data_IF_341267768600
#
_entry.id   IF_341267768600
#
_cell.length_a   1.000
_cell.length_b   1.000
_cell.length_c   1.000
_cell.angle_alpha   90.00
_cell.angle_beta   90.00
_cell.angle_gamma   90.00
#
_symmetry.space_group_name_H-M   'P 1'
#
loop_
_entity.id
_entity.type
_entity.pdbx_description
1 polymer ?
#
# COMPACT_ATOMS: atom_id res chain seq x y z
N UNK A 1 -1.06 23.70 -16.78
CA UNK A 1 -1.47 22.39 -15.87
C UNK A 1 -3.35 22.38 -15.53
N UNK A 2 -3.59 20.85 -15.65
CA UNK A 2 -5.10 20.82 -15.92
C UNK A 2 -5.92 21.27 -14.40
N UNK A 3 -6.92 21.70 -13.89
CA UNK A 3 -7.61 21.88 -12.45
C UNK A 3 -8.15 20.27 -12.21
N UNK A 4 -7.97 19.95 -10.68
CA UNK A 4 -8.32 18.98 -10.32
C UNK A 4 -9.74 18.77 -9.81
N UNK A 5 -10.63 17.65 -10.40
CA UNK A 5 -11.64 18.11 -10.44
C UNK A 5 -11.84 17.01 -9.06
N UNK A 6 -12.53 17.53 -7.58
CA UNK A 6 -11.83 17.06 -6.63
C UNK A 6 -12.66 15.86 -6.37
N UNK A 7 -13.75 15.91 -7.08
CA UNK A 7 -14.87 14.84 -6.59
C UNK A 7 -14.69 13.60 -7.36
N UNK A 8 -14.43 13.61 -8.65
CA UNK A 8 -13.79 12.88 -9.37
C UNK A 8 -12.68 11.70 -9.11
N UNK A 9 -11.71 12.79 -8.49
CA UNK A 9 -10.53 12.08 -8.28
C UNK A 9 -10.58 11.47 -7.11
N UNK A 10 -11.28 11.76 -6.35
CA UNK A 10 -11.74 11.27 -5.07
C UNK A 10 -12.24 9.99 -5.14
N UNK A 11 -13.33 9.88 -6.13
CA UNK A 11 -14.11 8.37 -6.81
C UNK A 11 -12.98 7.85 -7.12
N UNK A 12 -12.02 8.10 -7.05
CA UNK A 12 -10.73 7.27 -8.11
C UNK A 12 -9.40 6.61 -7.31
N UNK A 13 -9.87 7.01 -5.72
CA UNK A 13 -9.00 6.51 -4.65
C UNK A 13 -9.69 5.33 -4.44
N UNK A 14 -8.73 3.82 -4.41
CA UNK A 14 -9.62 2.76 -3.89
C UNK A 14 -8.65 2.00 -2.55
N UNK A 15 -9.83 1.70 -1.54
CA UNK A 15 -9.31 1.15 -0.80
C UNK A 15 -9.81 0.19 -0.51
N UNK A 16 -8.71 -0.50 0.64
CA UNK A 16 -8.90 -2.05 0.92
C UNK A 16 -8.02 -2.13 2.32
N UNK A 17 -8.56 -3.57 2.43
CA UNK A 17 -8.40 -3.77 3.81
C UNK A 17 -7.46 -5.38 3.63
N UNK A 18 -6.50 -5.82 4.50
CA UNK A 18 -6.09 -7.33 4.67
C UNK A 18 -5.72 -7.53 5.75
N UNK A 19 -5.90 -8.56 6.01
CA UNK A 19 -5.22 -9.77 6.94
C UNK A 19 -4.16 -10.45 6.34
N UNK A 20 -3.03 -10.11 6.99
CA UNK A 20 -1.64 -10.43 6.95
C UNK A 20 -1.15 -11.91 7.73
N UNK A 21 -0.84 -13.23 7.36
CA UNK A 21 -0.05 -14.11 8.45
C UNK A 21 0.71 -14.82 8.01
N UNK A 22 1.53 -15.69 8.61
CA UNK A 22 2.83 -16.17 7.75
C UNK A 22 1.98 -17.14 6.80
N UNK A 23 0.97 -17.54 6.75
CA UNK A 23 0.77 -18.32 5.66
C UNK A 23 -0.39 -17.51 4.82
N UNK A 24 -0.16 -15.99 5.15
CA UNK A 24 -1.97 -15.95 3.88
C UNK A 24 -0.84 -14.05 3.58
N UNK A 25 0.20 -14.14 2.86
CA UNK A 25 0.81 -12.86 3.11
C UNK A 25 0.09 -12.04 1.44
N UNK A 26 0.50 -10.36 1.48
CA UNK A 26 0.19 -9.71 0.16
C UNK A 26 1.93 -10.24 -0.74
N UNK A 27 1.25 -10.94 -1.46
CA UNK A 27 2.64 -11.23 -2.28
C UNK A 27 3.11 -10.08 -3.79
N UNK A 28 4.12 -10.18 -3.91
CA UNK A 28 4.95 -9.40 -4.73
C UNK A 28 4.00 -8.73 -5.88
N UNK A 29 3.57 -7.49 -5.98
CA UNK A 29 3.11 -7.02 -7.22
C UNK A 29 3.79 -5.92 -7.28
N UNK A 30 2.95 -5.44 -8.39
CA UNK A 30 3.17 -3.66 -9.02
C UNK A 30 1.86 -3.50 -9.30
N UNK A 31 1.66 -1.80 -9.70
CA UNK A 31 0.29 -0.61 -9.95
C UNK A 31 1.80 0.37 -10.43
N UNK A 32 1.12 -0.57 -12.05
CA UNK A 32 1.77 0.60 -13.21
C UNK A 32 1.39 2.61 -13.27
N UNK A 33 0.01 2.68 -12.42
CA UNK A 33 -0.53 4.01 -12.59
C UNK A 33 -1.48 4.26 -11.31
N UNK A 34 -1.06 3.79 -10.16
CA UNK A 34 -1.04 4.20 -9.20
C UNK A 34 -0.21 3.85 -7.76
N UNK A 35 0.07 5.22 -7.00
CA UNK A 35 0.88 4.75 -5.74
C UNK A 35 -0.16 4.35 -4.96
N UNK A 36 0.73 3.37 -3.89
CA UNK A 36 -0.32 2.62 -2.57
C UNK A 36 0.36 2.82 -1.30
N UNK A 37 -0.52 3.54 -0.70
CA UNK A 37 0.29 3.48 0.89
C UNK A 37 -0.26 2.60 1.50
N UNK A 38 0.18 1.89 2.84
CA UNK A 38 -0.13 1.20 3.10
C UNK A 38 0.09 1.27 4.70
N UNK A 39 -1.35 1.51 5.77
CA UNK A 39 -1.14 1.66 6.61
C UNK A 39 -1.73 0.78 8.04
N UNK A 40 -0.44 0.46 8.56
CA UNK A 40 -0.61 -0.93 10.02
C UNK A 40 -1.72 -0.27 10.73
N UNK A 41 -2.67 -0.89 10.89
CA UNK A 41 -3.58 -0.54 12.18
C UNK A 41 -3.64 -1.65 13.47
N UNK A 42 -2.79 -2.59 12.92
CA UNK A 42 -2.72 -3.64 14.33
C UNK A 42 -2.03 -4.76 13.61
N UNK A 43 -0.81 -5.13 14.87
CA UNK A 43 -0.22 -6.20 14.44
C UNK A 43 1.28 -5.37 14.43
N UNK A 44 2.32 -6.72 13.44
CA UNK A 44 3.96 -6.04 13.05
C UNK A 44 3.69 -6.85 11.84
N UNK A 45 4.53 -6.07 11.19
CA UNK A 45 5.20 -7.67 9.97
C UNK A 45 6.08 -6.53 9.39
N UNK A 46 6.60 -6.87 8.09
CA UNK A 46 7.43 -5.97 7.14
C UNK A 46 6.99 -5.66 6.07
N UNK A 47 7.29 -4.27 5.07
CA UNK A 47 6.81 -4.04 3.53
C UNK A 47 7.97 -4.22 3.20
N UNK A 48 8.23 -4.81 2.15
CA UNK A 48 9.02 -5.46 1.08
C UNK A 48 9.30 -4.53 -0.40
N UNK A 49 10.47 -4.01 -0.42
CA UNK A 49 10.24 -2.99 -1.86
C UNK A 49 11.80 -4.06 -2.50
N UNK A 50 12.16 -3.80 -3.51
CA UNK A 50 13.41 -4.83 -4.36
C UNK A 50 14.83 -5.11 -3.18
N UNK A 51 14.79 -3.53 -2.90
CA UNK A 51 16.21 -3.20 -2.05
C UNK A 51 15.92 -3.26 -1.13
N UNK A 52 14.80 -2.93 -0.31
CA UNK A 52 14.79 -2.84 1.35
C UNK A 52 13.62 -3.14 1.80
N UNK A 53 13.73 -3.27 3.05
CA UNK A 53 13.14 -4.05 3.98
C UNK A 53 12.47 -2.52 5.25
N UNK A 54 11.01 -2.54 5.25
CA UNK A 54 10.87 -2.05 6.27
C UNK A 54 9.87 -2.49 7.27
N UNK A 55 10.23 -2.15 8.71
CA UNK A 55 9.53 -2.70 9.76
C UNK A 55 7.95 -1.80 9.87
N UNK A 56 7.16 -2.81 9.62
CA UNK A 56 6.21 -2.06 9.78
C UNK A 56 5.20 -2.62 11.54
N UNK A 57 4.53 -1.58 12.33
CA UNK A 57 3.86 -1.75 13.62
C UNK A 57 3.00 -0.51 13.19
N UNK A 58 1.84 -0.39 14.82
CA UNK A 58 0.34 0.67 14.52
C UNK A 58 1.02 1.94 14.50
N UNK A 59 0.08 2.44 13.28
CA UNK A 59 0.66 3.84 13.20
C UNK A 59 1.82 4.22 12.47
N UNK A 60 2.42 2.93 11.67
CA UNK A 60 3.18 3.26 10.76
C UNK A 60 2.96 2.89 8.94
N UNK A 61 3.26 3.69 8.29
CA UNK A 61 2.93 3.46 6.77
C UNK A 61 4.43 3.24 6.02
N UNK A 62 3.51 2.45 4.50
CA UNK A 62 4.50 2.03 3.91
C UNK A 62 4.16 2.67 2.37
N UNK A 63 4.61 3.24 2.24
CA UNK A 63 4.24 3.92 0.80
C UNK A 63 5.12 3.32 -0.41
N UNK A 64 4.62 2.77 -1.07
CA UNK A 64 5.04 1.84 -3.06
C UNK A 64 4.71 3.15 -3.83
N UNK A 65 6.24 3.41 -4.38
CA UNK A 65 5.20 4.48 -5.90
C UNK A 65 5.01 3.38 -6.94
N UNK A 66 4.30 3.98 -7.78
CA UNK A 66 3.66 3.85 -8.67
C UNK A 66 5.27 2.72 -9.49
N UNK A 67 4.67 1.44 -10.35
CA UNK A 67 5.84 0.80 -10.92
C UNK A 67 6.47 0.24 -10.19
N UNK A 68 6.67 0.14 -8.61
CA UNK A 68 7.40 -0.64 -7.98
C UNK A 68 7.03 -2.08 -7.57
N UNK A 69 7.45 -3.02 -7.98
CA UNK A 69 7.42 -4.57 -6.55
C UNK A 69 7.24 -4.34 -5.43
N UNK A 70 6.41 -4.64 -4.49
CA UNK A 70 6.34 -5.19 -3.57
C UNK A 70 5.93 -6.38 -2.88
N UNK A 71 5.70 -6.37 -1.23
CA UNK A 71 5.38 -7.57 -0.30
C UNK A 71 5.12 -6.98 0.64
N UNK A 72 4.11 -7.65 1.77
CA UNK A 72 3.83 -6.99 2.34
C UNK A 72 4.00 -8.71 3.33
N UNK A 73 4.49 -8.82 4.91
CA UNK A 73 3.91 -9.96 5.50
C UNK A 73 4.55 -10.16 6.95
N UNK A 74 4.24 -11.27 7.32
CA UNK A 74 3.67 -10.92 9.01
C UNK A 74 4.30 -12.24 9.59
N UNK A 75 5.29 -12.61 10.43
CA UNK A 75 5.57 -13.90 11.02
C UNK A 75 4.49 -14.01 12.12
N UNK A 76 3.56 -13.47 12.57
CA UNK A 76 2.29 -13.55 13.19
C UNK A 76 1.09 -13.12 12.53
N UNK A 77 1.04 -11.78 12.91
CA UNK A 77 -0.53 -11.46 12.34
C UNK A 77 -0.71 -9.82 12.01
N UNK A 78 -0.91 -9.52 11.00
CA UNK A 78 -1.06 -7.86 10.67
C UNK A 78 -2.20 -7.19 10.33
N UNK A 79 -2.64 -6.04 10.25
CA UNK A 79 -3.94 -5.61 9.80
C UNK A 79 -3.27 -4.39 8.74
N UNK A 80 -3.53 -4.16 7.95
CA UNK A 80 -3.49 -3.04 7.02
C UNK A 80 -4.36 -2.21 6.42
N UNK A 81 -4.74 -1.05 6.46
CA UNK A 81 -5.33 -0.48 5.30
C UNK A 81 -4.28 -0.47 4.26
N UNK A 82 -5.17 -0.50 2.77
CA UNK A 82 -4.24 -0.07 1.72
C UNK A 82 -5.20 0.85 0.62
N UNK A 83 -4.15 2.33 0.68
CA UNK A 83 -4.90 3.25 -0.68
C UNK A 83 -4.21 3.11 -1.88
N UNK A 84 -5.02 2.64 -2.64
CA UNK A 84 -4.50 3.35 -4.36
C UNK A 84 -4.53 4.05 -4.66
N UNK A 85 -3.73 5.24 -5.08
CA UNK A 85 -3.66 6.83 -5.21
C UNK A 85 -3.37 6.59 -6.63
N UNK A 86 -4.15 7.06 -7.49
CA UNK A 86 -3.90 7.53 -8.90
C UNK A 86 -3.26 8.58 -9.32
N UNK A 87 -2.49 8.70 -10.26
CA UNK A 87 -1.38 9.46 -10.65
C UNK A 87 -2.47 10.49 -11.33
N UNK A 88 -1.46 11.77 -11.30
CA UNK A 88 -2.22 12.93 -12.21
C UNK A 88 -1.59 12.84 -13.30
N UNK A 89 -1.80 13.04 -14.53
CA UNK A 89 -1.44 13.15 -15.31
C UNK A 89 -1.87 14.74 -16.08
N UNK A 90 -0.98 15.34 -16.56
CA UNK A 90 -1.39 16.85 -17.42
C UNK A 90 -1.03 16.58 -18.80
#
# INVERSE_FOLDING_TARGET
MSEINLDVYKSKIVTNFYRITAESDVKLHKHPKHDEIFYCVKGEGSGVLENEEIELKVGKEFIVPAGKMHLLRSENEMFVTSFLIPLLED
#
